data_IF_258645134056
#
_entry.id   IF_258645134056
#
_cell.length_a   1.000
_cell.length_b   1.000
_cell.length_c   1.000
_cell.angle_alpha   90.00
_cell.angle_beta   90.00
_cell.angle_gamma   90.00
#
_symmetry.space_group_name_H-M   'P 1'
#
loop_
_entity.id
_entity.type
_entity.pdbx_description
1 polymer ?
#
# COMPACT_ATOMS: atom_id res chain seq x y z
N UNK A 1 12.34 5.24 -13.13
CA UNK A 1 12.17 5.66 -11.28
C UNK A 1 10.96 4.87 -11.39
N UNK A 2 10.95 4.08 -9.70
CA UNK A 2 9.51 3.49 -9.29
C UNK A 2 9.08 4.51 -8.60
N UNK A 3 7.65 4.91 -8.69
CA UNK A 3 6.85 6.19 -7.90
C UNK A 3 5.98 4.87 -6.41
N UNK A 4 6.06 5.94 -5.47
CA UNK A 4 5.16 4.68 -4.77
C UNK A 4 4.55 6.13 -3.60
N UNK A 5 3.49 5.38 -3.45
CA UNK A 5 2.69 6.52 -2.42
C UNK A 5 2.05 5.71 -1.10
N UNK A 6 2.73 6.45 -0.11
CA UNK A 6 2.56 5.72 1.45
C UNK A 6 1.14 6.25 1.88
N UNK A 7 0.25 5.81 2.18
CA UNK A 7 -1.00 5.86 2.82
C UNK A 7 -1.04 5.56 3.80
N UNK A 8 -1.25 6.06 4.86
CA UNK A 8 -1.36 5.93 6.60
C UNK A 8 -2.42 7.51 7.01
N UNK A 9 -3.02 7.24 7.92
CA UNK A 9 -3.31 8.04 9.44
C UNK A 9 -2.53 8.30 10.16
N UNK A 10 -1.68 7.45 10.20
CA UNK A 10 -0.44 7.15 11.52
C UNK A 10 1.17 7.54 10.79
N UNK A 11 1.25 8.99 11.45
CA UNK A 11 2.23 9.59 11.29
C UNK A 11 3.59 8.48 11.47
N UNK A 12 3.73 7.52 12.39
CA UNK A 12 4.73 6.42 12.44
C UNK A 12 4.64 5.50 11.79
N UNK A 13 3.79 4.88 10.61
CA UNK A 13 3.61 4.09 9.82
C UNK A 13 4.47 4.47 8.31
N UNK A 14 3.87 6.06 8.58
CA UNK A 14 4.23 6.47 6.75
C UNK A 14 5.59 7.00 7.33
N UNK A 15 6.42 7.11 8.44
CA UNK A 15 8.09 7.75 8.85
C UNK A 15 8.88 6.36 8.68
N UNK A 16 8.31 5.26 9.27
CA UNK A 16 8.81 3.88 9.19
C UNK A 16 8.86 3.47 8.03
N UNK A 17 7.87 3.61 6.82
CA UNK A 17 7.81 2.86 5.99
C UNK A 17 8.95 3.71 5.01
N UNK A 18 9.05 5.16 4.66
CA UNK A 18 10.03 5.68 3.82
C UNK A 18 10.86 5.85 4.57
N UNK A 19 11.37 5.49 5.71
CA UNK A 19 12.58 5.09 5.89
C UNK A 19 13.50 3.88 5.70
N UNK A 20 12.51 2.64 5.83
CA UNK A 20 12.93 1.61 4.97
C UNK A 20 12.69 1.31 3.50
N UNK A 21 12.35 2.74 2.91
CA UNK A 21 12.54 2.47 1.64
C UNK A 21 13.44 3.99 0.84
N UNK A 22 13.86 3.93 2.08
CA UNK A 22 15.23 5.55 1.53
C UNK A 22 15.86 4.93 0.68
N UNK A 23 15.60 4.97 -0.31
CA UNK A 23 16.36 4.59 -2.18
C UNK A 23 16.05 5.37 -3.19
N UNK A 24 17.79 5.86 -3.83
CA UNK A 24 17.32 7.04 -4.50
C UNK A 24 16.92 6.58 -6.24
N UNK A 25 16.14 5.33 -6.10
CA UNK A 25 15.45 5.11 -7.48
C UNK A 25 14.20 5.02 -7.04
N UNK A 26 13.65 5.36 -5.73
CA UNK A 26 12.27 5.82 -5.47
C UNK A 26 11.95 6.82 -5.74
N UNK A 27 10.54 7.25 -6.00
CA UNK A 27 10.19 8.72 -6.00
C UNK A 27 8.31 8.45 -4.93
N UNK A 28 8.78 8.91 -3.45
CA UNK A 28 7.97 9.11 -2.62
C UNK A 28 6.81 9.74 -2.39
N UNK A 29 5.99 9.28 -2.19
CA UNK A 29 5.04 10.73 -1.68
C UNK A 29 3.97 9.96 -0.17
N UNK A 30 3.61 10.68 0.14
CA UNK A 30 3.01 10.47 1.28
C UNK A 30 1.71 11.30 1.14
N UNK A 31 0.80 10.31 2.06
CA UNK A 31 -1.11 10.72 2.03
C UNK A 31 -1.60 10.72 3.37
N UNK A 32 -2.65 11.09 3.55
CA UNK A 32 -3.01 10.64 4.73
C UNK A 32 -4.45 10.74 5.31
N UNK A 33 -5.22 10.94 3.64
CA UNK A 33 -6.32 10.98 4.03
C UNK A 33 -6.75 10.06 3.20
N UNK A 34 -8.25 8.85 2.55
CA UNK A 34 -8.37 8.34 1.34
C UNK A 34 -8.64 8.78 0.61
N UNK A 35 -9.29 10.26 0.83
CA UNK A 35 -9.95 11.60 -0.16
C UNK A 35 -8.07 12.00 -0.86
N UNK A 36 -7.60 12.14 -0.11
CA UNK A 36 -6.27 12.65 -0.74
C UNK A 36 -5.62 11.28 -1.39
N UNK A 37 -5.67 9.95 -1.22
CA UNK A 37 -4.87 8.91 -1.76
C UNK A 37 -5.84 8.48 -3.00
N UNK A 38 -7.20 8.46 -3.33
CA UNK A 38 -7.99 8.86 -4.26
C UNK A 38 -7.75 10.09 -4.97
N UNK A 39 -7.36 11.22 -4.82
CA UNK A 39 -7.33 12.33 -5.63
C UNK A 39 -6.23 12.09 -6.16
N UNK A 40 -4.63 12.04 -5.84
CA UNK A 40 -3.65 11.09 -6.62
C UNK A 40 -3.54 10.68 -7.09
N UNK A 41 -3.82 9.30 -7.05
CA UNK A 41 -3.97 8.25 -7.82
C UNK A 41 -4.62 8.81 -9.31
N UNK A 42 -5.89 9.67 -8.83
CA UNK A 42 -6.58 9.55 -9.91
C UNK A 42 -5.93 10.89 -11.32
N UNK A 43 -5.03 11.47 -10.64
CA UNK A 43 -4.37 12.52 -11.17
C UNK A 43 -2.27 12.16 -11.03
N UNK A 44 -1.77 11.23 -11.07
CA UNK A 44 -0.60 10.89 -11.21
C UNK A 44 -0.67 9.33 -10.71
N UNK A 45 0.51 8.70 -12.05
CA UNK A 45 0.41 7.56 -12.35
C UNK A 45 1.80 7.06 -11.05
N UNK A 46 1.22 5.92 -10.25
CA UNK A 46 1.90 5.07 -9.50
C UNK A 46 2.49 3.70 -9.89
N UNK A 47 3.15 3.34 -9.05
CA UNK A 47 3.78 1.89 -9.71
C UNK A 47 3.29 1.11 -8.10
N UNK A 48 3.26 1.33 -7.18
CA UNK A 48 3.03 1.07 -5.58
C UNK A 48 2.49 1.76 -5.09
N UNK A 49 0.96 1.44 -4.09
CA UNK A 49 0.51 1.80 -3.10
C UNK A 49 1.00 0.88 -1.91
N UNK A 50 1.04 1.37 -0.82
CA UNK A 50 1.37 0.88 0.48
C UNK A 50 0.39 1.74 1.23
N UNK A 51 0.05 0.81 2.60
CA UNK A 51 -1.10 1.71 3.42
C UNK A 51 -1.69 0.18 4.61
N UNK A 52 -1.56 0.85 5.63
CA UNK A 52 -2.25 -0.16 6.95
C UNK A 52 -3.54 0.13 7.07
N UNK A 53 -4.32 0.26 6.22
CA UNK A 53 -5.65 0.54 5.92
C UNK A 53 -6.72 -0.03 5.39
N UNK A 54 -6.62 -1.11 5.86
CA UNK A 54 -7.34 -2.68 5.05
C UNK A 54 -8.77 -2.69 5.10
N UNK A 55 -9.24 -1.55 6.14
CA UNK A 55 -10.43 -1.27 6.16
C UNK A 55 -11.50 -0.99 4.88
N UNK A 56 -10.51 0.23 4.25
CA UNK A 56 -10.74 0.62 2.95
C UNK A 56 -11.28 -0.46 1.75
N UNK A 57 -10.71 -1.29 2.11
CA UNK A 57 -11.08 -2.65 0.75
C UNK A 57 -12.05 -3.24 1.19
N UNK A 58 -12.78 -3.36 2.33
CA UNK A 58 -13.40 -4.00 3.05
C UNK A 58 -15.18 -3.96 2.67
N UNK A 59 -15.30 -2.66 1.95
CA UNK A 59 -17.08 -2.32 1.28
C UNK A 59 -17.01 -2.56 -0.40
N UNK A 60 -16.48 -3.69 -0.44
CA UNK A 60 -16.71 -3.91 -2.11
C UNK A 60 -15.35 -3.24 -2.93
N UNK A 61 -15.34 -3.27 -4.17
CA UNK A 61 -14.20 -2.89 -4.94
C UNK A 61 -13.87 -0.98 -5.60
N UNK A 62 -14.55 -0.22 -4.94
CA UNK A 62 -14.77 0.73 -4.96
C UNK A 62 -13.30 1.57 -4.52
N UNK A 63 -12.45 0.98 -3.26
CA UNK A 63 -11.56 1.22 -3.35
C UNK A 63 -10.14 1.33 -4.29
N UNK A 64 -10.31 -0.34 -4.56
CA UNK A 64 -9.19 -0.51 -5.88
C UNK A 64 -9.62 0.24 -6.82
N UNK A 65 -10.78 0.26 -7.36
CA UNK A 65 -11.14 1.28 -8.74
C UNK A 65 -10.70 2.67 -8.97
N UNK A 66 -11.22 3.20 -7.27
CA UNK A 66 -10.69 4.85 -7.63
C UNK A 66 -8.62 4.95 -7.55
N UNK A 67 -8.24 3.70 -6.91
CA UNK A 67 -6.85 3.62 -6.92
C UNK A 67 -6.30 3.72 -8.12
N UNK A 68 -6.85 2.40 -9.16
CA UNK A 68 -6.64 1.82 -10.16
C UNK A 68 -7.43 1.52 -10.81
N UNK A 69 -8.01 3.10 -12.03
CA UNK A 69 -9.49 2.64 -12.76
C UNK A 69 -9.23 2.13 -14.17
N UNK A 70 -8.01 1.75 -14.55
CA UNK A 70 -8.10 1.37 -16.37
C UNK A 70 -7.02 0.42 -15.95
N UNK A 71 -5.99 0.21 -15.12
CA UNK A 71 -4.95 -0.49 -15.43
C UNK A 71 -4.66 -1.58 -14.39
N UNK A 72 -3.55 -2.46 -14.71
CA UNK A 72 -2.80 -3.45 -13.29
C UNK A 72 -2.26 -2.55 -12.16
N UNK A 73 -1.87 -1.58 -12.80
CA UNK A 73 -0.74 -0.40 -11.85
C UNK A 73 -1.89 0.97 -11.51
N UNK A 74 -1.49 1.00 -9.92
CA UNK A 74 -0.82 0.33 -8.87
C UNK A 74 -0.60 -1.05 -8.52
N UNK A 75 0.22 -1.51 -8.02
CA UNK A 75 -0.09 -2.57 -7.08
C UNK A 75 -0.45 -2.10 -5.89
N UNK A 76 -1.19 -3.00 -4.54
CA UNK A 76 -1.45 -2.55 -3.61
C UNK A 76 -1.55 -3.82 -2.44
N UNK A 77 -0.61 -2.91 -1.67
CA UNK A 77 0.32 -3.68 -0.91
C UNK A 77 -0.47 -3.12 0.49
N UNK A 78 -0.85 -4.02 1.81
CA UNK A 78 -1.66 -4.08 2.69
C UNK A 78 -0.77 -4.74 3.82
N UNK A 79 -0.48 -3.64 5.21
CA UNK A 79 -0.22 -3.82 5.96
C UNK A 79 -0.72 -4.31 7.09
N UNK A 80 -0.51 -5.31 8.26
CA UNK A 80 -1.42 -5.30 9.19
C UNK A 80 -1.10 -5.89 10.12
N UNK A 81 -1.14 -5.95 11.19
CA UNK A 81 -0.94 -6.89 13.08
C UNK A 81 -2.26 -7.86 12.74
N UNK A 82 -2.05 -9.16 13.44
CA UNK A 82 -3.29 -9.96 14.13
C UNK A 82 -4.65 -10.30 12.71
N UNK A 83 -4.26 -9.91 11.58
CA UNK A 83 -5.83 -10.36 10.40
C UNK A 83 -6.03 -11.24 10.71
N UNK A 84 -7.35 -12.03 10.99
CA UNK A 84 -8.06 -13.10 9.93
C UNK A 84 -7.21 -13.60 8.78
N UNK A 85 -7.82 -14.67 8.66
CA UNK A 85 -6.94 -15.66 7.18
C UNK A 85 -8.22 -15.38 6.09
N UNK A 86 -9.66 -15.21 6.77
CA UNK A 86 -10.68 -15.23 6.11
C UNK A 86 -10.71 -13.37 5.54
N UNK A 87 -10.14 -12.61 6.57
CA UNK A 87 -9.95 -11.33 6.08
C UNK A 87 -8.96 -10.98 4.98
N UNK A 88 -8.00 -11.97 5.03
CA UNK A 88 -7.36 -11.41 3.78
C UNK A 88 -7.39 -12.20 2.50
N UNK A 89 -7.92 -13.39 2.69
CA UNK A 89 -8.50 -13.85 1.47
C UNK A 89 -9.67 -12.89 0.97
N UNK A 90 -10.58 -11.96 1.68
CA UNK A 90 -11.37 -11.49 1.57
C UNK A 90 -10.70 -9.67 0.15
N UNK A 91 -9.48 -9.09 1.24
CA UNK A 91 -8.76 -8.42 0.94
C UNK A 91 -8.22 -8.56 -0.76
N UNK A 92 -7.54 -9.78 -0.66
CA UNK A 92 -6.94 -10.59 -2.12
C UNK A 92 -7.78 -10.31 -3.24
N UNK A 93 -9.48 -11.00 -2.83
CA UNK A 93 -10.22 -11.23 -3.74
C UNK A 93 -10.53 -9.25 -4.20
N UNK A 94 -11.14 -8.56 -3.31
CA UNK A 94 -11.03 -7.55 -3.64
C UNK A 94 -10.22 -6.59 -4.70
N UNK A 95 -8.97 -6.99 -4.59
CA UNK A 95 -8.14 -6.37 -6.06
C UNK A 95 -6.28 -6.13 -4.88
N UNK A 96 -6.54 -6.19 -3.77
CA UNK A 96 -5.33 -5.87 -3.26
C UNK A 96 -4.28 -7.08 -3.56
N UNK A 97 -2.89 -6.63 -4.24
CA UNK A 97 -1.76 -7.28 -4.50
C UNK A 97 -0.97 -8.35 -3.66
N UNK A 98 -0.89 -7.77 -2.29
CA UNK A 98 0.13 -8.50 -1.32
C UNK A 98 -0.23 -7.72 -0.04
N UNK A 99 -0.83 -9.24 0.99
CA UNK A 99 -1.02 -8.60 2.38
C UNK A 99 0.30 -8.70 3.30
N UNK A 100 0.54 -8.18 3.79
CA UNK A 100 1.69 -8.04 4.83
C UNK A 100 1.88 -8.09 6.41
N UNK A 101 1.75 -8.72 6.93
CA UNK A 101 1.62 -9.50 8.03
C UNK A 101 2.71 -9.17 8.96
N UNK A 102 2.39 -7.89 10.32
CA UNK A 102 3.26 -7.64 10.94
C UNK A 102 3.54 -8.12 12.46
N UNK A 103 4.72 -8.41 13.02
CA UNK A 103 5.65 -7.89 13.06
C UNK A 103 6.38 -8.59 12.18
N UNK A 104 7.59 -7.67 11.40
CA UNK A 104 8.69 -8.69 10.43
C UNK A 104 9.86 -7.64 10.74
N UNK A 105 10.58 -7.98 10.55
CA UNK A 105 12.46 -7.43 10.60
C UNK A 105 12.73 -6.45 9.67
N UNK A 106 13.25 -5.12 9.55
CA UNK A 106 13.27 -4.02 8.71
C UNK A 106 13.92 -5.24 7.39
N UNK A 107 14.66 -5.46 7.61
CA UNK A 107 15.18 -6.17 6.23
C UNK A 107 14.12 -7.11 5.82
N UNK A 108 13.41 -8.23 6.27
CA UNK A 108 12.39 -8.80 5.51
C UNK A 108 11.43 -7.78 5.23
N UNK A 109 10.72 -6.63 5.64
CA UNK A 109 9.63 -6.08 5.50
C UNK A 109 10.14 -5.24 4.12
N UNK A 110 11.34 -4.92 4.00
CA UNK A 110 11.98 -4.01 2.78
C UNK A 110 12.14 -4.91 1.90
N UNK A 111 11.90 -6.60 1.82
CA UNK A 111 12.75 -7.47 1.02
C UNK A 111 11.31 -7.64 0.33
N UNK A 112 9.85 -7.91 1.28
CA UNK A 112 8.50 -8.07 0.94
C UNK A 112 7.97 -6.76 -0.01
N UNK A 113 8.77 -5.70 0.15
CA UNK A 113 7.66 -4.35 -0.33
C UNK A 113 8.89 -4.36 -1.91
N UNK A 114 10.11 -4.79 -1.98
CA UNK A 114 10.88 -4.27 -3.24
C UNK A 114 11.00 -5.86 -3.81
N UNK A 115 10.53 -6.85 -3.58
CA UNK A 115 10.81 -7.85 -4.18
C UNK A 115 11.86 -8.30 -4.24
N UNK A 116 13.26 -8.21 -3.51
CA UNK A 116 14.46 -8.51 -3.83
C UNK A 116 15.15 -8.63 -2.15
N UNK A 117 16.20 -9.17 -2.46
CA UNK A 117 16.84 -8.21 -0.90
C UNK A 117 17.91 -7.39 -0.57
#
# INVERSE_FOLDING_TARGET
MRRVIIYSDSAEFRALIEALLADESLVITKSTSRKELFELCGGTHFDLVLTDDYRMFMNGTEATSRIRPSTMLPEIFVFSYDISEDTVVALLEMGVNQFITLPLTPKRLRRKILGHD
#
